data_IF_024186712305
#
_entry.id   IF_024186712305
#
_cell.length_a   1.000
_cell.length_b   1.000
_cell.length_c   1.000
_cell.angle_alpha   90.00
_cell.angle_beta   90.00
_cell.angle_gamma   90.00
#
_symmetry.space_group_name_H-M   'P 1'
#
loop_
_entity.id
_entity.type
_entity.pdbx_description
1 polymer ?
#
# COMPACT_ATOMS: atom_id res chain seq x y z
N UNK A 1 -18.69 -18.43 7.71
CA UNK A 1 -18.02 -18.40 6.43
C UNK A 1 -17.35 -16.96 6.55
N UNK A 2 -17.36 -15.63 6.54
CA UNK A 2 -16.63 -14.56 7.18
C UNK A 2 -15.29 -14.77 8.06
N UNK A 3 -15.61 -14.95 9.32
CA UNK A 3 -14.73 -15.46 9.85
C UNK A 3 -13.76 -16.49 9.81
N UNK A 4 -14.65 -17.44 9.52
CA UNK A 4 -13.46 -18.86 8.83
C UNK A 4 -12.45 -18.44 8.31
N UNK A 5 -13.15 -17.81 6.94
CA UNK A 5 -12.28 -16.98 6.11
C UNK A 5 -11.11 -16.75 6.66
N UNK A 6 -11.37 -15.84 7.82
CA UNK A 6 -10.33 -15.50 8.05
C UNK A 6 -9.10 -15.82 8.98
N UNK A 7 -9.58 -17.04 9.62
CA UNK A 7 -8.89 -17.85 10.30
C UNK A 7 -7.69 -19.15 9.10
N UNK A 8 -8.63 -19.18 8.07
CA UNK A 8 -8.37 -19.96 6.97
C UNK A 8 -7.19 -18.89 6.59
N UNK A 9 -6.85 -17.98 6.05
CA UNK A 9 -6.40 -16.83 6.17
C UNK A 9 -4.91 -16.63 6.99
N UNK A 10 -5.30 -16.66 7.96
CA UNK A 10 -4.19 -16.90 9.29
C UNK A 10 -3.15 -18.16 9.16
N UNK A 11 -3.72 -19.13 8.61
CA UNK A 11 -2.97 -20.55 8.57
C UNK A 11 -2.47 -20.55 7.38
N UNK A 12 -2.77 -19.31 6.37
CA UNK A 12 -2.06 -19.29 4.64
C UNK A 12 -2.74 -21.00 3.96
N UNK A 13 -4.17 -20.68 4.13
CA UNK A 13 -4.69 -21.79 3.63
C UNK A 13 -5.76 -20.86 2.73
N UNK A 14 -5.02 -20.44 1.74
CA UNK A 14 -5.56 -19.65 0.69
C UNK A 14 -6.67 -19.94 0.10
N UNK A 15 -7.08 -21.42 -0.32
CA UNK A 15 -7.74 -21.95 -1.45
C UNK A 15 -9.41 -22.25 -0.11
N UNK A 16 -9.09 -22.85 0.89
CA UNK A 16 -10.39 -22.40 1.61
C UNK A 16 -10.52 -21.18 2.16
N UNK A 17 -9.99 -20.32 2.66
CA UNK A 17 -10.57 -19.12 2.46
C UNK A 17 -11.54 -18.49 1.50
N UNK A 18 -10.49 -18.62 0.19
CA UNK A 18 -11.48 -17.96 -0.89
C UNK A 18 -12.50 -18.80 -1.28
N UNK A 19 -12.76 -20.03 -0.75
CA UNK A 19 -13.90 -20.82 -1.06
C UNK A 19 -14.88 -20.51 0.08
N UNK A 20 -14.82 -20.31 1.18
CA UNK A 20 -14.94 -19.55 2.07
C UNK A 20 -16.02 -18.17 1.98
N UNK A 21 -15.08 -17.31 1.58
CA UNK A 21 -14.98 -15.67 0.87
C UNK A 21 -16.33 -15.95 -0.31
N UNK A 22 -16.56 -16.83 -1.12
CA UNK A 22 -17.19 -17.24 -2.17
C UNK A 22 -18.74 -17.46 -1.41
N UNK A 23 -18.63 -18.66 -1.33
CA UNK A 23 -19.91 -18.89 0.42
C UNK A 23 -20.94 -17.72 0.40
N UNK A 24 -19.70 -17.00 1.15
CA UNK A 24 -20.48 -15.72 2.17
C UNK A 24 -20.83 -14.85 0.96
N UNK A 25 -20.51 -14.65 -0.37
CA UNK A 25 -20.83 -13.76 -1.47
C UNK A 25 -22.63 -14.34 -1.76
N UNK A 26 -22.71 -15.59 -1.97
CA UNK A 26 -23.66 -16.64 -2.37
C UNK A 26 -24.56 -15.86 -1.11
N UNK A 27 -24.58 -16.05 -0.13
CA UNK A 27 -25.27 -15.81 1.11
C UNK A 27 -25.91 -14.24 1.20
N UNK A 28 -25.13 -13.45 0.58
CA UNK A 28 -25.40 -12.34 0.60
C UNK A 28 -26.51 -11.99 -0.64
N UNK A 29 -26.97 -13.26 -1.19
CA UNK A 29 -27.38 -13.06 -2.78
C UNK A 29 -26.97 -12.61 -3.87
N UNK A 30 -25.42 -12.71 -3.61
CA UNK A 30 -24.60 -11.90 -4.91
C UNK A 30 -23.50 -13.29 -5.26
N UNK A 31 -24.14 -14.03 -5.73
CA UNK A 31 -22.91 -14.87 -6.91
C UNK A 31 -22.24 -14.58 -7.76
N UNK A 32 -21.11 -14.82 -7.80
CA UNK A 32 -20.26 -14.53 -8.84
C UNK A 32 -20.62 -14.94 -10.03
N UNK A 33 -20.17 -14.30 -11.20
CA UNK A 33 -20.79 -14.67 -12.66
C UNK A 33 -19.86 -16.32 -12.90
N UNK A 34 -20.81 -17.07 -13.37
CA UNK A 34 -20.20 -18.07 -13.96
C UNK A 34 -19.97 -18.30 -15.80
N UNK A 35 -20.37 -17.41 -16.04
CA UNK A 35 -20.02 -17.15 -17.79
C UNK A 35 -19.78 -16.16 -17.69
N UNK A 36 -18.98 -16.15 -19.10
CA UNK A 36 -17.87 -15.23 -19.38
C UNK A 36 -18.59 -13.75 -20.32
N UNK A 37 -19.89 -14.10 -20.81
CA UNK A 37 -20.74 -13.09 -21.12
C UNK A 37 -21.71 -12.20 -20.04
N UNK A 38 -22.25 -13.28 -18.73
CA UNK A 38 -22.30 -12.68 -17.60
C UNK A 38 -21.42 -11.60 -17.02
N UNK A 39 -20.24 -12.57 -16.93
CA UNK A 39 -18.74 -11.63 -16.50
C UNK A 39 -18.56 -9.79 -17.07
N UNK A 40 -19.14 -10.09 -18.31
CA UNK A 40 -18.95 -9.17 -19.25
C UNK A 40 -20.16 -8.03 -18.88
N UNK A 41 -21.36 -8.36 -18.86
CA UNK A 41 -22.46 -7.81 -18.19
C UNK A 41 -22.04 -7.27 -16.89
N UNK A 42 -21.36 -7.89 -16.08
CA UNK A 42 -21.23 -7.92 -14.34
C UNK A 42 -20.44 -6.77 -14.46
N UNK A 43 -19.42 -6.26 -15.18
CA UNK A 43 -18.06 -5.54 -15.07
C UNK A 43 -18.69 -4.12 -15.88
N UNK A 44 -19.78 -4.58 -17.05
CA UNK A 44 -20.32 -3.39 -18.06
C UNK A 44 -21.42 -2.69 -16.94
N UNK A 45 -21.84 -3.02 -16.16
CA UNK A 45 -22.99 -2.35 -15.29
C UNK A 45 -22.39 -2.19 -14.04
N UNK A 46 -21.22 -2.93 -13.79
CA UNK A 46 -20.22 -2.00 -12.61
C UNK A 46 -19.54 -1.00 -12.56
N UNK A 47 -19.27 -0.75 -14.10
CA UNK A 47 -18.51 0.43 -14.80
C UNK A 47 -19.44 1.34 -14.82
N UNK A 48 -20.75 1.17 -15.23
CA UNK A 48 -21.97 2.23 -15.60
C UNK A 48 -22.19 2.90 -14.18
N UNK A 49 -22.14 2.17 -13.17
CA UNK A 49 -22.47 1.98 -11.95
C UNK A 49 -21.64 3.44 -11.28
N UNK A 50 -20.49 3.23 -11.34
CA UNK A 50 -19.32 3.56 -10.73
C UNK A 50 -19.28 5.13 -11.89
N UNK A 51 -18.94 5.49 -12.94
CA UNK A 51 -19.53 6.66 -13.75
C UNK A 51 -21.22 7.38 -13.46
N UNK A 52 -22.13 6.55 -13.24
CA UNK A 52 -23.23 7.08 -12.98
C UNK A 52 -23.22 7.99 -11.53
N UNK A 53 -22.36 7.20 -10.49
CA UNK A 53 -21.74 7.87 -9.22
C UNK A 53 -20.71 8.80 -8.98
N UNK A 54 -20.27 8.67 -9.60
CA UNK A 54 -19.54 9.94 -10.24
C UNK A 54 -20.27 11.65 -10.99
N UNK A 55 -21.07 11.12 -11.51
CA UNK A 55 -22.04 12.11 -12.68
C UNK A 55 -22.71 12.93 -11.66
N UNK A 56 -23.09 12.19 -10.07
CA UNK A 56 -24.05 12.46 -9.12
C UNK A 56 -25.63 12.36 -9.97
N UNK A 57 -25.43 11.61 -11.05
CA UNK A 57 -26.80 11.36 -11.17
C UNK A 57 -27.74 10.51 -10.60
N UNK A 58 -27.22 9.91 -9.73
CA UNK A 58 -27.50 8.79 -8.48
C UNK A 58 -28.44 9.55 -7.51
N UNK A 59 -27.05 10.85 -7.21
CA UNK A 59 -27.64 11.86 -5.93
C UNK A 59 -29.16 12.88 -6.52
N UNK A 60 -29.19 13.03 -8.28
CA UNK A 60 -29.75 13.95 -8.64
C UNK A 60 -31.09 13.34 -8.80
N UNK A 61 -31.35 11.80 -9.22
CA UNK A 61 -32.41 11.18 -9.16
C UNK A 61 -33.02 10.98 -7.46
N UNK A 62 -32.46 10.37 -6.90
CA UNK A 62 -32.43 10.39 -5.62
C UNK A 62 -33.44 11.71 -5.13
N UNK A 63 -32.66 12.81 -5.42
CA UNK A 63 -32.90 14.32 -4.76
C UNK A 63 -34.78 14.30 -5.71
N UNK A 64 -34.41 14.22 -7.15
CA UNK A 64 -35.69 14.43 -8.20
C UNK A 64 -37.28 13.26 -8.09
N UNK A 65 -36.70 12.26 -7.30
CA UNK A 65 -37.52 10.90 -6.74
C UNK A 65 -38.49 11.24 -5.80
N UNK A 66 -38.70 12.43 -5.23
CA UNK A 66 -38.90 12.62 -3.87
C UNK A 66 -38.38 12.06 -2.83
N UNK A 67 -37.65 11.44 -2.55
CA UNK A 67 -36.81 10.56 -1.27
C UNK A 67 -38.13 9.32 -0.92
N UNK A 68 -38.21 8.68 -1.55
CA UNK A 68 -39.24 7.42 -1.63
C UNK A 68 -38.65 7.16 0.37
N UNK A 69 -39.73 7.59 0.80
CA UNK A 69 -39.24 7.31 2.34
C UNK A 69 -39.44 5.85 3.01
N UNK A 70 -37.67 5.79 3.08
CA UNK A 70 -37.13 4.82 3.31
C UNK A 70 -37.18 4.15 4.86
N UNK A 71 -37.59 3.23 5.06
CA UNK A 71 -37.74 2.71 6.47
C UNK A 71 -36.50 2.50 6.90
N UNK A 72 -36.03 3.75 7.93
CA UNK A 72 -34.96 3.51 8.57
C UNK A 72 -33.86 2.55 8.82
N UNK A 73 -34.59 1.42 9.68
CA UNK A 73 -34.04 0.35 10.01
C UNK A 73 -33.56 -0.85 8.72
N UNK A 74 -34.61 -0.86 7.30
CA UNK A 74 -33.90 -1.03 6.65
C UNK A 74 -32.81 -0.40 5.65
N UNK A 75 -32.95 0.64 5.17
CA UNK A 75 -31.42 1.33 4.93
C UNK A 75 -30.22 1.25 5.79
N UNK A 76 -30.43 1.04 6.77
CA UNK A 76 -29.34 0.66 7.82
C UNK A 76 -28.74 -0.75 7.89
N UNK A 77 -29.94 -1.90 7.18
CA UNK A 77 -29.58 -3.28 7.38
C UNK A 77 -28.98 -3.40 6.01
N UNK A 78 -29.91 -2.50 4.99
CA UNK A 78 -28.95 -2.13 3.53
C UNK A 78 -27.76 -1.81 3.34
N UNK A 79 -27.19 -1.04 4.46
CA UNK A 79 -25.82 -0.50 4.32
C UNK A 79 -24.75 -1.29 5.23
N UNK A 80 -25.39 -2.17 6.23
CA UNK A 80 -24.50 -3.39 6.34
C UNK A 80 -24.39 -4.50 6.08
N UNK A 81 -24.88 -4.91 5.03
CA UNK A 81 -25.23 -6.09 3.85
C UNK A 81 -24.20 -5.15 2.56
N UNK A 82 -24.35 -4.20 2.14
CA UNK A 82 -23.59 -3.81 1.10
C UNK A 82 -22.03 -3.44 1.96
N UNK A 83 -21.88 -3.22 2.90
CA UNK A 83 -20.23 -3.22 3.73
C UNK A 83 -19.60 -4.31 3.65
N UNK A 84 -20.32 -5.57 3.88
CA UNK A 84 -19.90 -7.00 4.48
C UNK A 84 -19.76 -7.60 3.20
N UNK A 85 -20.30 -7.69 1.79
CA UNK A 85 -20.27 -7.74 0.66
C UNK A 85 -18.92 -6.81 0.22
N UNK A 86 -18.90 -5.91 0.11
CA UNK A 86 -17.66 -4.71 -0.14
C UNK A 86 -15.89 -5.20 0.37
N UNK A 87 -16.36 -5.53 2.08
CA UNK A 87 -15.61 -6.73 2.20
C UNK A 87 -14.60 -7.51 1.82
N UNK A 88 -15.81 -8.47 1.28
CA UNK A 88 -15.81 -9.81 1.07
C UNK A 88 -14.82 -9.35 -0.73
N UNK A 89 -15.67 -8.87 -1.21
CA UNK A 89 -15.06 -8.15 -2.72
C UNK A 89 -13.39 -8.45 -2.59
N UNK A 90 -13.39 -6.85 -1.59
CA UNK A 90 -12.15 -6.46 -1.54
C UNK A 90 -11.10 -7.10 -1.48
N UNK A 91 -11.51 -8.40 -0.34
CA UNK A 91 -10.35 -9.63 -0.05
C UNK A 91 -10.21 -10.45 -0.87
N UNK A 92 -11.16 -10.36 -1.77
CA UNK A 92 -11.20 -11.78 -2.71
C UNK A 92 -10.31 -10.88 -4.16
N UNK A 93 -10.31 -9.61 -4.32
CA UNK A 93 -9.71 -9.01 -5.08
C UNK A 93 -8.16 -8.78 -4.66
N UNK A 94 -7.80 -8.80 -3.44
CA UNK A 94 -6.44 -8.57 -3.00
C UNK A 94 -5.89 -10.15 -3.18
N UNK A 95 -6.51 -11.26 -2.72
CA UNK A 95 -6.44 -12.75 -3.13
C UNK A 95 -5.60 -12.62 -4.60
N UNK A 96 -6.64 -12.23 -5.50
CA UNK A 96 -6.18 -12.36 -6.91
C UNK A 96 -5.16 -11.54 -7.33
N UNK A 97 -4.97 -10.29 -6.66
CA UNK A 97 -3.66 -9.59 -7.07
C UNK A 97 -2.48 -9.72 -6.72
N UNK A 98 -2.54 -10.69 -5.63
CA UNK A 98 -1.11 -11.53 -4.91
C UNK A 98 -1.01 -12.72 -5.88
N UNK A 99 -2.03 -13.29 -6.68
CA UNK A 99 -1.55 -14.58 -6.93
C UNK A 99 -2.22 -15.67 -5.92
N UNK A 100 -2.63 -15.50 -5.15
CA UNK A 100 -3.38 -16.19 -3.78
C UNK A 100 -4.88 -16.81 -4.78
N UNK A 101 -5.18 -16.50 -5.59
CA UNK A 101 -7.02 -16.63 -5.88
C UNK A 101 -6.18 -16.34 -7.46
N UNK A 102 -6.51 -17.54 -7.98
CA UNK A 102 -6.42 -17.88 -9.66
C UNK A 102 -7.90 -16.75 -10.73
N UNK A 103 -7.75 -16.75 -11.48
CA UNK A 103 -8.49 -15.71 -12.05
C UNK A 103 -8.46 -14.96 -13.50
N UNK A 104 -9.57 -14.71 -14.50
CA UNK A 104 -9.25 -13.86 -15.66
C UNK A 104 -9.37 -12.38 -14.91
N UNK A 105 -8.45 -11.71 -15.81
CA UNK A 105 -8.17 -10.00 -15.52
C UNK A 105 -9.35 -9.46 -15.22
N UNK A 106 -10.81 -10.31 -16.43
CA UNK A 106 -11.96 -9.09 -16.08
C UNK A 106 -12.69 -9.69 -14.60
N UNK A 107 -12.28 -10.64 -14.49
CA UNK A 107 -12.92 -11.01 -13.19
C UNK A 107 -12.47 -10.22 -12.37
N UNK A 108 -11.03 -9.78 -12.16
CA UNK A 108 -10.57 -9.47 -11.36
C UNK A 108 -10.82 -7.72 -11.18
N UNK A 109 -11.09 -7.08 -12.39
CA UNK A 109 -11.67 -5.89 -12.30
C UNK A 109 -13.48 -5.99 -11.92
N UNK A 110 -14.10 -6.92 -12.39
CA UNK A 110 -15.14 -6.84 -11.52
C UNK A 110 -15.22 -6.77 -10.23
N UNK A 111 -14.14 -7.94 -9.77
CA UNK A 111 -14.58 -7.74 -8.49
C UNK A 111 -13.75 -6.47 -7.42
N UNK A 112 -12.63 -5.33 -7.99
CA UNK A 112 -12.41 -4.48 -7.60
C UNK A 112 -13.76 -3.38 -7.52
N UNK A 113 -13.91 -2.92 -9.15
CA UNK A 113 -15.35 -2.30 -9.14
C UNK A 113 -16.56 -2.79 -8.37
N UNK A 114 -16.79 -4.08 -7.76
CA UNK A 114 -17.82 -4.12 -7.32
C UNK A 114 -17.43 -3.49 -5.77
N UNK A 115 -16.01 -3.98 -5.64
CA UNK A 115 -16.09 -3.68 -3.74
C UNK A 115 -15.72 -1.70 -4.08
N UNK A 116 -16.17 -1.52 -4.80
CA UNK A 116 -15.80 0.03 -4.93
C UNK A 116 -17.83 0.72 -4.69
N UNK A 117 -18.25 0.26 -5.29
CA UNK A 117 -19.54 0.30 -5.88
C UNK A 117 -20.34 0.31 -4.70
N UNK A 118 -19.90 -1.19 -3.93
CA UNK A 118 -20.53 -1.50 -2.55
C UNK A 118 -19.84 -0.50 -1.50
N UNK A 119 -18.91 -0.14 -1.49
CA UNK A 119 -18.15 0.55 0.01
C UNK A 119 -19.01 1.96 0.05
N UNK A 120 -19.31 2.20 -1.21
CA UNK A 120 -19.51 3.82 -1.49
C UNK A 120 -21.04 3.44 -1.51
N UNK A 121 -21.82 2.88 -1.29
CA UNK A 121 -23.38 2.65 -0.65
C UNK A 121 -23.38 2.32 0.55
N UNK A 122 -22.22 2.56 1.37
CA UNK A 122 -22.83 1.41 2.75
C UNK A 122 -22.14 2.55 3.69
N UNK A 123 -22.39 4.07 2.86
CA UNK A 123 -22.03 5.18 4.18
C UNK A 123 -21.07 4.98 5.14
N UNK A 124 -21.78 5.91 6.37
CA UNK A 124 -21.39 5.67 7.55
C UNK A 124 -21.03 3.91 8.21
N UNK A 125 -21.34 3.19 7.62
CA UNK A 125 -21.37 1.99 8.33
C UNK A 125 -19.62 1.30 8.02
N UNK A 126 -19.35 1.89 6.80
CA UNK A 126 -17.85 1.65 6.67
C UNK A 126 -16.57 2.73 7.21
N UNK A 127 -15.67 2.19 7.61
CA UNK A 127 -14.93 3.32 8.07
C UNK A 127 -14.20 3.48 6.76
N UNK A 128 -13.71 5.07 7.01
CA UNK A 128 -12.71 5.89 5.90
C UNK A 128 -11.89 5.28 5.29
N UNK A 129 -10.72 4.73 6.42
CA UNK A 129 -9.82 4.14 6.04
C UNK A 129 -9.85 3.18 5.43
N UNK A 130 -11.10 2.07 5.58
CA UNK A 130 -11.25 1.05 4.36
C UNK A 130 -11.54 1.11 3.22
N UNK A 131 -12.54 2.31 2.99
CA UNK A 131 -13.11 2.86 1.90
C UNK A 131 -11.90 3.75 1.18
N UNK A 132 -11.09 4.09 1.89
CA UNK A 132 -9.79 4.44 1.31
C UNK A 132 -8.82 3.36 0.95
N UNK A 133 -8.95 2.57 1.03
CA UNK A 133 -7.90 0.93 0.67
C UNK A 133 -8.99 0.22 -0.37
N UNK A 134 -10.16 0.59 -0.17
CA UNK A 134 -10.94 -0.04 -1.76
C UNK A 134 -10.49 0.86 -2.81
N UNK A 135 -10.71 2.23 -2.36
CA UNK A 135 -9.88 3.20 -3.78
C UNK A 135 -8.35 2.84 -4.13
N UNK A 136 -7.74 2.99 -3.36
CA UNK A 136 -6.25 2.28 -3.34
C UNK A 136 -5.74 1.26 -4.03
N UNK A 137 -6.86 0.26 -3.35
CA UNK A 137 -6.88 -1.23 -4.53
C UNK A 137 -7.40 -1.51 -5.91
N UNK A 138 -8.48 -0.48 -6.14
CA UNK A 138 -9.21 -0.13 -7.30
C UNK A 138 -7.99 0.55 -7.92
N UNK A 139 -7.27 1.38 -7.83
CA UNK A 139 -5.97 2.19 -8.58
C UNK A 139 -4.74 0.94 -8.86
N UNK A 140 -4.39 -0.24 -7.97
CA UNK A 140 -3.31 -0.70 -8.29
C UNK A 140 -4.32 -1.82 -9.29
N UNK A 141 -5.39 -2.26 -9.57
CA UNK A 141 -6.29 -3.36 -10.16
C UNK A 141 -5.88 -2.40 -11.62
N UNK A 142 -5.99 -1.21 -12.02
CA UNK A 142 -6.14 -0.45 -12.78
C UNK A 142 -4.65 -0.27 -13.63
N UNK A 143 -3.60 -0.03 -12.76
CA UNK A 143 -2.45 -0.13 -13.77
C UNK A 143 -1.77 -1.77 -13.58
N UNK A 144 -2.61 -2.87 -13.04
CA UNK A 144 -1.91 -4.09 -13.32
C UNK A 144 -2.59 -5.04 -14.25
N UNK A 145 -3.96 -4.05 -14.60
CA UNK A 145 -5.00 -4.76 -15.75
C UNK A 145 -4.72 -4.67 -17.09
N UNK A 146 -5.10 -3.13 -16.72
CA UNK A 146 -5.69 -2.03 -18.08
C UNK A 146 -4.72 -1.21 -18.70
N UNK A 147 -4.62 -1.17 -20.24
CA UNK A 147 -3.97 -0.38 -21.27
C UNK A 147 -3.85 1.10 -20.29
N UNK A 148 -2.11 1.58 -20.77
CA UNK A 148 -2.27 2.52 -20.38
C UNK A 148 -2.54 3.67 -20.30
N UNK A 149 -3.21 3.52 -21.69
CA UNK A 149 -4.56 5.01 -22.20
C UNK A 149 -4.94 5.07 -21.00
N UNK A 150 -5.70 3.63 -20.11
CA UNK A 150 -7.03 3.76 -19.11
C UNK A 150 -6.26 4.44 -17.53
N UNK A 151 -4.67 4.11 -17.88
CA UNK A 151 -4.02 4.38 -16.48
C UNK A 151 -4.61 5.56 -15.73
N UNK A 152 -5.43 6.66 -16.67
CA UNK A 152 -5.47 8.55 -15.82
C UNK A 152 -6.27 8.09 -14.80
N UNK A 153 -7.40 6.81 -14.58
CA UNK A 153 -8.28 6.10 -14.16
C UNK A 153 -7.49 5.97 -12.34
N UNK A 154 -6.78 5.47 -13.08
CA UNK A 154 -5.89 5.07 -11.27
C UNK A 154 -5.98 6.66 -10.50
N UNK A 155 -4.99 7.32 -11.14
CA UNK A 155 -5.63 8.94 -10.55
C UNK A 155 -6.47 9.51 -9.89
N UNK A 156 -7.65 9.06 -10.26
CA UNK A 156 -9.15 9.41 -9.91
C UNK A 156 -9.20 8.50 -8.76
N UNK A 157 -8.89 7.32 -8.53
CA UNK A 157 -9.31 6.40 -7.72
C UNK A 157 -8.25 7.05 -6.42
N UNK A 158 -7.08 7.48 -6.81
CA UNK A 158 -6.14 7.99 -5.61
C UNK A 158 -6.66 9.34 -4.83
N UNK A 159 -7.01 10.35 -5.76
CA UNK A 159 -7.31 11.43 -5.91
C UNK A 159 -8.89 11.23 -4.99
N UNK A 160 -9.41 10.02 -4.73
CA UNK A 160 -10.54 9.63 -3.97
C UNK A 160 -10.61 9.23 -2.76
N UNK A 161 -9.68 8.69 -2.62
CA UNK A 161 -8.95 8.22 -1.09
C UNK A 161 -8.44 9.12 -0.58
N UNK A 162 -8.01 9.87 -1.27
CA UNK A 162 -7.58 11.35 -0.61
C UNK A 162 -9.18 12.26 0.13
N UNK A 163 -9.41 12.37 -0.68
CA UNK A 163 -10.70 13.25 -0.46
C UNK A 163 -11.44 12.49 0.84
N UNK A 164 -11.81 11.12 0.80
CA UNK A 164 -12.53 10.30 1.64
C UNK A 164 -11.60 10.76 2.73
N UNK A 165 -10.39 10.05 3.13
CA UNK A 165 -10.07 10.54 3.80
C UNK A 165 -10.18 12.36 4.57
N UNK A 166 -9.96 13.02 3.98
CA UNK A 166 -10.03 14.56 4.34
C UNK A 166 -11.28 15.08 5.04
N UNK A 167 -12.27 14.84 3.76
CA UNK A 167 -13.49 14.89 4.09
C UNK A 167 -14.30 14.61 5.62
N UNK A 168 -13.73 13.68 6.44
CA UNK A 168 -13.96 12.98 7.56
C UNK A 168 -13.45 13.56 9.20
N UNK A 169 -12.69 14.73 8.81
CA UNK A 169 -11.39 15.26 9.66
C UNK A 169 -10.45 14.02 9.93
N UNK A 170 -10.52 12.88 9.08
CA UNK A 170 -9.18 11.86 9.48
C UNK A 170 -8.05 12.12 8.97
N UNK A 171 -6.71 11.92 9.40
CA UNK A 171 -6.24 11.72 8.82
C UNK A 171 -5.50 10.56 7.98
N UNK A 172 -4.43 10.54 6.98
CA UNK A 172 -4.75 9.20 5.71
C UNK A 172 -3.90 8.30 6.69
N UNK A 173 -3.96 7.22 6.59
CA UNK A 173 -3.50 5.62 7.32
C UNK A 173 -2.36 6.31 7.01
N UNK A 174 -0.94 5.87 8.20
CA UNK A 174 0.12 5.82 7.46
C UNK A 174 0.39 4.88 6.76
N UNK A 175 0.13 3.94 6.51
CA UNK A 175 0.56 2.79 4.96
C UNK A 175 0.13 4.23 3.54
N UNK A 176 -0.36 4.73 3.68
CA UNK A 176 -0.96 5.61 2.67
C UNK A 176 -0.35 6.89 2.33
N UNK A 177 -0.11 7.06 3.17
CA UNK A 177 0.41 8.93 3.44
C UNK A 177 1.63 9.17 2.50
N UNK A 178 2.25 7.83 1.65
CA UNK A 178 3.58 8.27 0.45
C UNK A 178 2.75 8.52 -0.16
N UNK A 179 1.92 8.00 -0.74
CA UNK A 179 0.48 8.38 -1.88
C UNK A 179 0.32 9.61 -2.05
N UNK A 180 0.03 10.29 -0.75
CA UNK A 180 -0.14 11.71 -1.14
C UNK A 180 0.81 12.47 -0.80
N UNK A 181 2.36 11.69 -0.78
CA UNK A 181 3.52 12.56 -1.17
C UNK A 181 3.85 12.90 -2.26
N UNK A 182 3.91 13.98 -3.12
CA UNK A 182 4.69 13.98 -4.67
C UNK A 182 5.41 13.04 -5.23
N UNK A 183 6.56 12.49 -4.61
CA UNK A 183 7.37 10.97 -5.20
C UNK A 183 6.72 10.36 -5.40
N UNK A 184 5.80 10.09 -4.31
CA UNK A 184 4.96 9.03 -3.81
C UNK A 184 4.29 8.84 -5.14
N UNK A 185 3.31 9.97 -5.25
CA UNK A 185 2.38 10.17 -6.35
C UNK A 185 2.64 9.65 -7.47
N UNK A 186 3.68 10.08 -7.74
CA UNK A 186 4.33 10.25 -8.98
C UNK A 186 4.76 8.68 -9.54
N UNK A 187 5.66 7.91 -8.29
CA UNK A 187 6.12 6.68 -8.33
C UNK A 187 5.04 5.67 -8.64
N UNK A 188 4.08 5.90 -8.26
CA UNK A 188 2.92 5.05 -7.90
C UNK A 188 2.62 5.15 -9.85
N UNK A 189 2.13 6.56 -9.92
CA UNK A 189 1.23 6.51 -11.15
C UNK A 189 2.15 6.14 -12.35
N UNK A 190 3.26 6.95 -12.69
CA UNK A 190 4.29 6.87 -13.58
C UNK A 190 6.14 5.96 -13.66
N UNK A 191 5.83 5.32 -12.31
CA UNK A 191 6.64 3.85 -12.12
C UNK A 191 6.13 2.91 -12.81
N UNK A 192 7.29 1.71 -13.04
CA UNK A 192 7.38 0.88 -13.43
C UNK A 192 7.06 -0.21 -12.56
N UNK A 193 6.32 -0.46 -11.38
CA UNK A 193 6.06 -1.41 -10.27
C UNK A 193 4.97 -2.76 -10.58
N UNK A 194 5.12 -4.11 -10.59
CA UNK A 194 4.56 -4.74 -10.67
C UNK A 194 4.41 -5.53 -9.08
N UNK A 195 3.03 -6.20 -9.33
CA UNK A 195 2.96 -7.23 -7.82
C UNK A 195 2.57 -8.38 -8.30
N UNK A 196 3.68 -9.45 -7.50
CA UNK A 196 4.13 -10.67 -7.47
C UNK A 196 3.20 -11.62 -6.88
N UNK A 197 3.48 -12.77 -7.46
CA UNK A 197 2.50 -13.88 -6.70
C UNK A 197 3.05 -14.32 -5.33
N UNK A 198 4.37 -14.43 -5.11
CA UNK A 198 5.71 -14.40 -4.48
C UNK A 198 6.39 -13.45 -4.17
N UNK A 199 6.54 -12.65 -3.05
CA UNK A 199 6.94 -10.95 -2.61
C UNK A 199 8.29 -11.82 -2.85
N UNK A 200 8.76 -10.36 -3.52
CA UNK A 200 10.46 -10.08 -3.74
C UNK A 200 11.04 -10.28 -2.36
N UNK A 201 12.00 -11.39 -2.10
CA UNK A 201 13.03 -11.45 -1.35
C UNK A 201 14.20 -9.96 -1.41
N UNK A 202 14.30 -9.61 -0.48
CA UNK A 202 15.70 -8.40 -0.66
C UNK A 202 16.36 -8.07 0.93
N UNK A 203 17.46 -7.58 0.07
CA UNK A 203 17.88 -7.46 1.17
C UNK A 203 17.89 -5.77 2.22
N UNK A 204 17.75 -5.18 1.24
CA UNK A 204 17.39 -3.88 1.19
C UNK A 204 15.80 -3.04 1.78
N UNK A 205 15.02 -4.27 1.38
CA UNK A 205 13.80 -4.42 2.13
C UNK A 205 13.00 -5.15 2.46
N UNK A 206 11.93 -5.25 3.85
CA UNK A 206 11.51 -6.41 4.09
C UNK A 206 9.82 -5.90 3.35
N UNK A 207 9.30 -7.37 2.80
CA UNK A 207 8.00 -7.45 2.51
C UNK A 207 7.47 -7.34 3.54
N UNK A 208 6.46 -6.80 3.74
CA UNK A 208 5.42 -6.25 4.43
C UNK A 208 4.34 -7.21 4.08
N UNK A 209 3.01 -7.46 4.69
CA UNK A 209 2.00 -8.59 4.40
C UNK A 209 1.96 -8.96 3.29
N UNK A 210 2.28 -10.31 2.87
CA UNK A 210 2.37 -11.20 1.43
C UNK A 210 0.83 -10.75 0.69
N UNK A 211 -0.14 -10.69 1.40
CA UNK A 211 -1.58 -10.91 0.41
C UNK A 211 -2.35 -9.10 0.76
N UNK A 212 -1.28 -8.44 1.22
CA UNK A 212 -1.72 -6.64 0.76
C UNK A 212 -0.85 -6.41 -0.32
N UNK A 213 -1.41 -5.95 -1.81
CA UNK A 213 -1.05 -5.88 -3.24
C UNK A 213 -0.53 -4.24 -2.76
N UNK A 214 -0.74 -3.56 -1.80
CA UNK A 214 -0.34 -2.28 -1.13
C UNK A 214 1.01 -2.17 -0.70
N UNK A 215 1.33 -3.45 0.16
CA UNK A 215 2.38 -3.72 0.70
C UNK A 215 3.91 -3.85 -0.03
N UNK A 216 3.19 -5.07 -1.14
CA UNK A 216 4.32 -4.70 -2.28
C UNK A 216 4.85 -3.45 -2.81
N UNK A 217 4.11 -2.94 -3.37
CA UNK A 217 4.01 -1.33 -4.24
C UNK A 217 5.16 -0.48 -3.14
N UNK A 218 4.33 -0.34 -1.69
CA UNK A 218 5.50 0.34 -0.77
C UNK A 218 6.62 0.09 -1.00
N UNK A 219 6.96 -1.76 -0.52
CA UNK A 219 8.06 -2.14 -0.40
C UNK A 219 9.19 -1.82 -1.91
N UNK A 220 8.41 -1.83 -3.08
CA UNK A 220 9.21 -1.28 -4.44
C UNK A 220 9.32 0.10 -4.43
N UNK A 221 8.59 0.68 -3.55
CA UNK A 221 8.85 2.54 -3.21
C UNK A 221 9.71 2.65 -2.32
N UNK A 222 10.24 2.40 -1.14
CA UNK A 222 10.97 2.10 -0.19
C UNK A 222 12.57 1.82 -1.03
N UNK A 223 12.40 0.59 -1.77
CA UNK A 223 13.44 0.29 -2.65
C UNK A 223 14.10 1.62 -3.71
N UNK A 224 13.25 1.79 -4.09
CA UNK A 224 13.33 3.00 -5.16
C UNK A 224 13.93 4.21 -4.26
N UNK A 225 13.76 4.88 -3.09
CA UNK A 225 14.01 6.05 -2.91
C UNK A 225 15.48 5.62 -1.99
N UNK A 226 15.91 4.36 -1.62
CA UNK A 226 17.51 3.96 -1.29
C UNK A 226 18.15 3.87 -2.53
N UNK A 227 17.71 4.10 -3.42
CA UNK A 227 18.39 3.44 -4.87
C UNK A 227 18.87 5.18 -5.28
N UNK A 228 17.43 6.11 -5.25
CA UNK A 228 17.57 7.56 -5.58
C UNK A 228 18.52 8.46 -4.61
N UNK A 229 18.61 7.84 -3.36
CA UNK A 229 19.14 8.64 -2.35
C UNK A 229 20.85 7.97 -2.29
N UNK A 230 21.07 6.83 -2.57
CA UNK A 230 22.96 6.67 -2.76
C UNK A 230 23.06 6.75 -4.71
N UNK A 231 22.45 6.87 -5.42
CA UNK A 231 22.51 7.57 -7.02
C UNK A 231 23.05 9.15 -6.66
N UNK A 232 22.35 10.06 -5.80
CA UNK A 232 22.41 11.26 -5.53
C UNK A 232 24.31 11.49 -4.30
N UNK A 233 24.20 10.34 -3.66
CA UNK A 233 25.50 10.23 -3.12
C UNK A 233 26.67 10.17 -3.53
N UNK A 234 26.53 8.97 -4.69
CA UNK A 234 27.51 8.62 -5.52
C UNK A 234 28.46 9.75 -6.59
N UNK A 235 26.84 10.31 -6.89
CA UNK A 235 27.26 10.95 -8.04
C UNK A 235 26.45 13.01 -7.65
N UNK A 236 27.41 13.38 -5.96
CA UNK A 236 27.33 14.63 -5.69
C UNK A 236 27.54 15.99 -7.09
N UNK A 237 26.68 16.26 -7.13
CA UNK A 237 26.39 17.65 -8.78
C UNK A 237 27.58 18.65 -8.40
N UNK A 238 28.69 18.25 -9.15
CA UNK A 238 29.56 18.73 -9.23
C UNK A 238 29.14 19.87 -10.80
N UNK A 239 29.05 20.89 -10.16
CA UNK A 239 29.37 22.06 -10.60
C UNK A 239 27.91 23.09 -11.19
N UNK A 240 26.97 22.92 -10.46
CA UNK A 240 26.00 23.86 -10.97
C UNK A 240 26.32 25.38 -9.72
N UNK A 241 25.97 26.34 -10.53
CA UNK A 241 26.37 27.42 -10.13
C UNK A 241 25.55 28.41 -8.46
N UNK A 242 26.03 28.56 -7.73
CA UNK A 242 25.95 28.77 -6.20
C UNK A 242 24.26 29.68 -6.35
N UNK A 243 23.07 29.23 -7.24
CA UNK A 243 22.26 29.81 -6.91
C UNK A 243 21.15 28.84 -6.77
N UNK A 244 21.40 28.79 -4.97
CA UNK A 244 20.25 28.14 -4.16
C UNK A 244 21.15 27.36 -3.04
N UNK A 245 21.08 27.91 -1.75
CA UNK A 245 21.36 27.45 -1.05
C UNK A 245 21.07 25.91 -0.13
N UNK A 246 20.80 25.26 -0.83
CA UNK A 246 20.32 23.92 -0.39
C UNK A 246 22.08 22.83 -0.45
N UNK A 247 21.81 22.19 0.50
CA UNK A 247 23.32 21.62 0.91
C UNK A 247 23.57 20.82 0.03
N UNK A 248 24.98 20.50 -0.51
CA UNK A 248 25.46 19.20 -1.75
C UNK A 248 24.75 17.98 -1.96
N UNK A 249 23.98 17.70 -0.38
CA UNK A 249 23.47 16.13 0.19
C UNK A 249 21.33 16.50 0.61
N UNK A 250 21.32 17.31 -0.19
CA UNK A 250 20.04 17.70 0.43
C UNK A 250 19.11 16.76 -0.38
N UNK A 251 18.51 16.73 -1.51
CA UNK A 251 18.14 15.69 -2.23
C UNK A 251 17.96 14.33 -1.59
N UNK A 252 19.64 13.91 -1.31
CA UNK A 252 19.53 12.58 -0.69
C UNK A 252 19.15 12.53 0.60
N UNK A 253 19.40 13.30 1.56
CA UNK A 253 18.42 13.13 2.85
C UNK A 253 16.92 13.39 2.64
N UNK A 254 16.23 14.23 1.72
CA UNK A 254 15.06 14.31 1.78
C UNK A 254 14.32 12.50 0.87
N UNK A 255 14.79 12.24 0.22
CA UNK A 255 14.64 10.26 0.10
C UNK A 255 15.16 9.64 1.27
N UNK A 256 15.93 9.68 1.82
CA UNK A 256 15.97 9.17 2.81
C UNK A 256 14.98 9.15 4.57
N UNK A 257 14.56 10.35 4.69
CA UNK A 257 13.61 11.00 5.43
C UNK A 257 12.11 10.30 4.78
N UNK A 258 11.93 10.66 3.81
CA UNK A 258 10.83 9.90 2.97
C UNK A 258 10.55 8.24 3.18
N UNK A 259 11.91 7.50 3.30
CA UNK A 259 12.05 6.13 3.53
C UNK A 259 12.03 5.94 4.90
N UNK A 260 12.80 6.34 5.98
CA UNK A 260 12.78 6.11 7.31
C UNK A 260 10.86 6.15 7.68
N UNK A 261 10.27 7.34 6.89
CA UNK A 261 8.66 7.22 7.13
C UNK A 261 7.93 6.32 6.75
N UNK A 262 8.26 6.01 5.14
CA UNK A 262 7.69 4.90 4.83
C UNK A 262 7.42 3.38 5.74
N UNK A 263 9.09 3.07 5.69
CA UNK A 263 9.62 2.40 6.58
C UNK A 263 9.10 2.21 8.15
N UNK A 264 8.66 2.79 8.87
CA UNK A 264 7.98 2.98 9.98
C UNK A 264 6.77 3.11 9.70
N UNK A 265 6.11 3.73 8.73
CA UNK A 265 4.59 2.79 8.51
C UNK A 265 4.29 1.63 7.88
N UNK A 266 4.98 1.29 7.37
CA UNK A 266 4.90 -0.56 6.86
C UNK A 266 4.21 -1.26 7.67
N UNK A 267 4.94 -1.25 9.46
CA UNK A 267 3.59 -1.80 10.49
C UNK A 267 2.50 -2.16 10.91
N UNK A 268 2.03 -0.50 9.96
CA UNK A 268 0.24 -0.05 10.45
C UNK A 268 -0.40 -0.89 9.38
N UNK A 269 -0.26 -1.62 8.48
CA UNK A 269 -1.19 -2.39 7.83
C UNK A 269 -1.44 -4.11 8.43
N UNK A 270 -0.53 -3.88 9.10
CA UNK A 270 -0.63 -5.57 10.05
C UNK A 270 -2.00 -5.84 10.51
N UNK A 271 -2.76 -5.11 10.90
CA UNK A 271 -4.32 -5.44 11.67
C UNK A 271 -4.97 -5.86 10.33
N UNK A 272 -4.91 -5.78 9.20
CA UNK A 272 -5.78 -6.23 8.17
C UNK A 272 -6.30 -7.86 8.28
N UNK A 273 -5.93 -8.80 8.89
CA UNK A 273 -6.03 -10.10 9.09
C UNK A 273 -7.15 -10.26 10.44
N UNK A 274 -6.99 -9.49 10.95
CA UNK A 274 -7.67 -9.95 12.79
C UNK A 274 -8.55 -8.92 13.32
N UNK A 275 -9.91 -9.08 12.45
CA UNK A 275 -10.83 -7.93 12.80
C UNK A 275 -11.35 -8.86 14.36
N UNK A 276 -10.37 -8.65 15.43
CA UNK A 276 -10.94 -8.92 17.02
C UNK A 276 -9.94 -9.33 18.17
N UNK A 277 -8.74 -9.64 17.41
CA UNK A 277 -7.80 -9.45 18.70
C UNK A 277 -6.71 -8.67 18.89
N UNK A 278 -7.02 -8.02 20.64
CA UNK A 278 -6.31 -7.06 21.30
C UNK A 278 -5.08 -7.90 21.83
N UNK A 279 -4.23 -8.73 20.78
CA UNK A 279 -2.93 -9.43 21.02
C UNK A 279 -1.86 -8.91 20.06
N UNK A 280 -0.38 -8.70 20.64
CA UNK A 280 0.58 -8.51 20.25
C UNK A 280 0.74 -7.21 18.89
N UNK A 281 0.64 -6.51 19.41
CA UNK A 281 1.45 -5.07 19.03
C UNK A 281 3.05 -5.91 18.09
N UNK A 282 3.15 -6.56 17.52
CA UNK A 282 4.81 -6.81 16.58
C UNK A 282 4.60 -5.38 15.68
N UNK A 283 6.04 -4.87 16.17
CA UNK A 283 6.31 -3.19 15.60
C UNK A 283 6.75 -4.16 14.44
N UNK A 284 6.11 -3.96 13.28
CA UNK A 284 6.14 -4.55 12.31
C UNK A 284 6.94 -3.25 11.29
N UNK A 285 8.06 -2.51 11.50
CA UNK A 285 8.80 -1.46 10.80
C UNK A 285 9.67 -2.09 10.23
N UNK A 286 10.19 -1.97 9.05
CA UNK A 286 10.66 -2.60 7.87
C UNK A 286 12.45 -2.42 8.51
N UNK A 287 12.82 -3.62 8.94
CA UNK A 287 14.22 -3.22 9.55
C UNK A 287 15.62 -3.36 8.72
N UNK A 288 15.50 -3.86 7.26
CA UNK A 288 15.66 -3.54 6.23
C UNK A 288 16.56 -2.29 5.76
N UNK A 289 15.53 -1.87 5.24
CA UNK A 289 15.29 -0.58 4.91
C UNK A 289 15.79 1.01 5.83
N UNK A 290 14.89 0.63 7.28
CA UNK A 290 15.73 1.92 8.13
C UNK A 290 17.02 1.57 8.28
N UNK A 291 17.94 -0.29 8.18
CA UNK A 291 19.31 -0.19 8.59
C UNK A 291 20.19 0.59 7.34
N UNK A 292 19.45 0.07 6.12
CA UNK A 292 20.09 0.87 5.29
C UNK A 292 20.53 2.09 5.08
N UNK A 293 18.84 2.77 5.11
CA UNK A 293 18.51 4.27 5.49
C UNK A 293 19.98 4.97 6.51
N UNK A 294 19.57 4.71 7.93
CA UNK A 294 20.67 5.06 8.48
C UNK A 294 21.96 5.00 8.23
N UNK A 295 22.75 3.93 7.46
CA UNK A 295 24.15 3.34 7.15
C UNK A 295 24.59 4.61 6.04
N UNK A 296 23.47 5.20 5.26
CA UNK A 296 23.25 6.10 4.10
C UNK A 296 23.51 7.54 4.33
N UNK A 297 22.36 7.67 5.62
CA UNK A 297 22.58 9.04 6.81
C UNK A 297 24.40 9.33 7.07
N UNK A 298 24.90 8.25 8.14
CA UNK A 298 26.32 8.70 8.67
C UNK A 298 26.96 8.59 7.68
N UNK A 299 27.00 8.04 6.67
CA UNK A 299 28.27 8.63 4.89
C UNK A 299 27.99 9.83 4.98
N UNK A 300 26.55 10.34 4.80
CA UNK A 300 26.74 12.06 4.05
C UNK A 300 27.16 12.48 5.42
N UNK A 301 26.73 12.17 6.66
CA UNK A 301 27.19 13.16 7.90
C UNK A 301 29.02 13.33 8.11
N UNK A 302 29.44 11.89 7.69
CA UNK A 302 30.54 11.99 7.09
C UNK A 302 31.69 12.98 6.34
N UNK A 303 30.61 12.86 5.32
CA UNK A 303 30.91 13.40 4.04
C UNK A 303 30.93 15.16 4.40
N UNK A 304 29.95 15.40 4.99
CA UNK A 304 29.46 17.35 5.30
C UNK A 304 30.13 17.38 5.95
N UNK A 305 31.05 16.37 7.13
CA UNK A 305 31.49 16.94 8.55
C UNK A 305 31.18 16.97 9.30
N UNK A 306 30.02 16.52 9.57
CA UNK A 306 29.36 16.55 11.02
C UNK A 306 29.06 15.37 11.72
N UNK A 307 30.63 15.46 12.22
CA UNK A 307 30.52 13.80 12.83
C UNK A 307 29.64 13.59 13.96
N UNK A 308 29.24 15.00 14.65
CA UNK A 308 28.02 14.77 16.07
C UNK A 308 26.51 14.44 15.75
N UNK A 309 26.18 14.64 14.41
CA UNK A 309 24.64 13.93 14.02
C UNK A 309 25.12 12.54 13.15
N UNK A 310 26.16 12.32 13.11
CA UNK A 310 26.61 10.96 12.19
C UNK A 310 26.85 9.72 13.97
N UNK A 311 27.42 10.10 14.66
CA UNK A 311 27.56 9.49 16.42
C UNK A 311 26.60 9.41 16.67
N UNK A 312 25.30 10.05 16.58
CA UNK A 312 23.90 9.50 17.11
C UNK A 312 23.57 8.68 16.50
N UNK A 313 23.40 8.66 15.36
CA UNK A 313 23.19 6.86 14.34
C UNK A 313 24.16 5.67 14.83
N UNK A 314 25.19 5.69 14.99
CA UNK A 314 26.26 4.90 15.46
C UNK A 314 25.39 3.32 16.15
N UNK A 315 24.58 3.45 17.29
CA UNK A 315 23.80 2.60 17.51
C UNK A 315 23.41 1.52 17.00
N UNK A 316 22.61 2.23 15.94
CA UNK A 316 21.46 1.96 14.79
C UNK A 316 22.29 0.90 13.72
N UNK A 317 23.36 1.74 13.26
CA UNK A 317 24.11 0.63 12.51
C UNK A 317 24.87 -0.22 12.79
N UNK A 318 25.56 -0.04 13.93
CA UNK A 318 26.07 -0.99 14.79
C UNK A 318 25.30 -2.77 14.44
N UNK A 319 24.14 -2.09 15.33
CA UNK A 319 22.70 -3.43 15.24
C UNK A 319 22.35 -3.82 13.88
N UNK A 320 22.89 -4.56 13.19
CA UNK A 320 22.41 -4.97 11.99
C UNK A 320 21.47 -6.32 11.91
N UNK A 321 20.45 -6.15 11.37
CA UNK A 321 19.51 -6.94 11.53
C UNK A 321 19.61 -8.37 11.11
N UNK A 322 19.38 -9.42 12.64
CA UNK A 322 19.25 -10.68 12.47
C UNK A 322 19.54 -11.55 10.88
N UNK A 323 18.06 -11.14 10.25
CA UNK A 323 17.82 -11.47 8.92
C UNK A 323 18.58 -10.79 7.84
N UNK A 324 19.54 -10.21 8.05
CA UNK A 324 20.41 -9.64 7.25
C UNK A 324 22.33 -10.44 7.41
N UNK A 325 22.12 -10.43 8.83
CA UNK A 325 23.72 -11.33 9.47
C UNK A 325 23.44 -13.00 9.03
N UNK A 326 22.39 -13.33 8.80
CA UNK A 326 22.06 -14.40 7.97
C UNK A 326 21.79 -14.63 6.57
N UNK A 327 21.44 -13.51 6.00
CA UNK A 327 21.32 -13.56 4.62
C UNK A 327 22.17 -14.09 3.78
N UNK A 328 22.20 -14.56 2.67
CA UNK A 328 23.50 -15.23 1.75
C UNK A 328 24.51 -14.41 1.17
N UNK A 329 24.35 -13.25 0.99
CA UNK A 329 24.63 -11.53 0.50
C UNK A 329 25.63 -11.32 1.36
N UNK A 330 27.20 -10.86 1.10
CA UNK A 330 27.95 -10.91 1.94
C UNK A 330 27.92 -9.09 2.05
N UNK A 331 27.33 -8.32 1.45
CA UNK A 331 27.26 -7.59 0.85
C UNK A 331 26.81 -6.10 2.63
N UNK A 332 25.77 -6.71 3.60
CA UNK A 332 25.61 -5.92 4.68
C UNK A 332 26.94 -6.37 6.00
N UNK A 333 27.00 -7.30 5.84
CA UNK A 333 28.61 -7.90 6.66
C UNK A 333 29.56 -6.77 6.08
N UNK A 334 30.14 -6.65 5.01
CA UNK A 334 30.80 -5.98 4.12
C UNK A 334 31.06 -4.67 4.74
N UNK A 335 29.73 -3.74 4.79
CA UNK A 335 28.87 -2.58 4.59
C UNK A 335 29.22 -2.04 6.07
N UNK A 336 29.09 -3.22 7.00
CA UNK A 336 29.02 -2.98 8.51
C UNK A 336 30.41 -2.74 9.32
N UNK A 337 31.44 -3.85 8.41
CA UNK A 337 32.92 -3.67 8.79
C UNK A 337 33.53 -2.34 7.89
N UNK A 338 33.34 -2.05 6.90
CA UNK A 338 33.44 -0.85 6.70
C UNK A 338 33.35 0.43 7.76
N UNK A 339 31.73 0.77 8.02
CA UNK A 339 31.27 1.36 8.81
C UNK A 339 32.26 1.97 9.99
N UNK A 340 32.83 0.49 10.43
CA UNK A 340 33.41 0.03 11.77
C UNK A 340 34.94 0.60 11.62
N UNK A 341 35.80 0.27 10.48
CA UNK A 341 37.28 0.62 9.84
C UNK A 341 36.93 2.04 10.04
N UNK A 342 35.77 2.49 9.20
CA UNK A 342 36.06 4.12 8.98
C UNK A 342 36.07 4.83 10.27
N UNK A 343 35.09 4.35 11.34
CA UNK A 343 35.06 4.64 12.65
C UNK A 343 36.23 4.49 13.34
N UNK A 344 36.83 3.77 13.42
CA UNK A 344 38.10 3.82 13.89
C UNK A 344 39.50 4.79 13.35
N UNK A 345 39.14 4.94 12.47
CA UNK A 345 39.86 6.04 11.24
C UNK A 345 39.90 7.08 11.79
N UNK A 346 38.50 7.69 12.36
CA UNK A 346 37.79 9.16 12.22
C UNK A 346 38.02 9.26 14.42
N UNK A 347 37.83 8.24 15.04
CA UNK A 347 38.42 8.36 16.61
C UNK A 347 40.01 8.66 16.32
N UNK A 348 40.53 8.24 15.92
CA UNK A 348 41.87 8.65 16.09
C UNK A 348 42.40 10.31 16.51
N UNK A 349 43.33 10.73 17.88
CA UNK A 349 43.52 12.22 17.96
C UNK A 349 44.18 12.90 16.99
#
# INVERSE_FOLDING_TARGET
>A
HRKQADLDLARGDFAQASQNLWTCLKALGRPLPTSQLDLACAVLWSLLRFCLQRLWVGRWLAARAGGLRSDRPLQEDACKSSRDAALVYHRLHQLHMTGKLNGSHLSAVHMALSAVNLAECSGSCLPVATLAEVYVSAALRVKASLPRILHFTSRVFLSSARQACLSSSGSVPPAMQWLCHPLGHRFFVDGDWAIRSTPKESIYSQAGNTVDPLAQVTQAFREHLLEKALYCVAQPHGEKSPSQGEGEYADALEYLQLLISASDAAGATSQSFAIGSNMATVTGCDPHSKWWSSVAVVIINWLQGDDAAAERLYPTVEHLPRSLQNAESLLPKACLNTFRAVRALLSKP
#
